data_IF_073709898420
#
_entry.id   IF_073709898420
#
_cell.length_a   1.000
_cell.length_b   1.000
_cell.length_c   1.000
_cell.angle_alpha   90.00
_cell.angle_beta   90.00
_cell.angle_gamma   90.00
#
_symmetry.space_group_name_H-M   'P 1'
#
loop_
_entity.id
_entity.type
_entity.pdbx_description
1 polymer ?
#
# COMPACT_ATOMS: atom_id res chain seq x y z
N UNK A 1 -9.80 21.74 -14.50
CA UNK A 1 -8.58 21.18 -14.62
C UNK A 1 -9.26 19.63 -14.22
N UNK A 2 -8.48 18.96 -14.37
CA UNK A 2 -8.51 17.37 -14.27
C UNK A 2 -8.92 17.26 -12.63
N UNK A 3 -9.20 16.11 -12.18
CA UNK A 3 -9.35 15.93 -10.64
C UNK A 3 -7.93 15.34 -10.46
N UNK A 4 -6.74 16.11 -9.21
CA UNK A 4 -5.41 14.98 -9.04
C UNK A 4 -5.48 13.82 -8.86
N UNK A 5 -6.61 13.24 -8.24
CA UNK A 5 -6.66 12.08 -8.04
C UNK A 5 -8.09 11.50 -8.36
N UNK A 6 -7.73 10.27 -9.53
CA UNK A 6 -9.13 9.81 -10.16
C UNK A 6 -9.31 8.69 -9.17
N UNK A 7 -10.64 8.34 -8.67
CA UNK A 7 -11.44 7.58 -7.78
C UNK A 7 -12.15 6.56 -8.50
N UNK A 8 -11.91 5.76 -8.53
CA UNK A 8 -12.88 4.23 -9.26
C UNK A 8 -13.07 3.03 -8.22
N UNK A 9 -14.15 2.76 -8.36
CA UNK A 9 -15.05 1.34 -7.48
C UNK A 9 -15.03 0.07 -8.18
N UNK A 10 -14.87 -0.82 -7.73
CA UNK A 10 -15.12 -2.11 -8.93
C UNK A 10 -14.86 -3.21 -7.81
N UNK A 11 -16.35 -4.00 -7.57
CA UNK A 11 -16.21 -5.46 -6.91
C UNK A 11 -15.71 -5.48 -5.36
N UNK A 12 -15.71 -4.16 -4.37
CA UNK A 12 -15.65 -3.94 -3.22
C UNK A 12 -13.84 -3.53 -3.63
N UNK A 13 -13.90 -2.99 -4.31
CA UNK A 13 -12.04 -2.93 -4.76
C UNK A 13 -12.14 -1.01 -4.52
N UNK A 14 -11.20 -0.41 -4.16
CA UNK A 14 -11.30 1.15 -4.58
C UNK A 14 -9.59 1.29 -5.09
N UNK A 15 -10.07 1.92 -6.05
CA UNK A 15 -8.82 2.37 -7.27
C UNK A 15 -8.79 3.85 -6.89
N UNK A 16 -7.30 4.22 -6.39
CA UNK A 16 -6.86 5.41 -6.06
C UNK A 16 -5.70 5.71 -7.23
N UNK A 17 -6.34 6.65 -8.64
CA UNK A 17 -5.55 6.72 -9.55
C UNK A 17 -4.87 8.22 -9.28
N UNK A 18 -3.09 8.88 -8.72
CA UNK A 18 -2.67 9.49 -9.23
C UNK A 18 -2.84 10.12 -10.72
N UNK A 19 -3.15 11.63 -10.67
CA UNK A 19 -3.67 12.03 -12.17
C UNK A 19 -2.93 12.93 -12.50
N UNK A 20 -1.67 12.95 -12.19
CA UNK A 20 -0.74 14.11 -12.87
C UNK A 20 0.69 13.92 -13.76
N UNK A 21 0.04 13.00 -14.76
CA UNK A 21 1.16 12.21 -15.66
C UNK A 21 2.05 13.60 -16.21
N UNK A 22 1.65 14.91 -16.23
CA UNK A 22 2.98 15.81 -16.93
C UNK A 22 3.93 16.07 -15.82
N UNK A 23 3.60 16.03 -14.84
CA UNK A 23 4.35 16.18 -13.35
C UNK A 23 4.51 14.67 -12.74
N UNK A 24 5.22 13.49 -13.75
CA UNK A 24 4.82 12.21 -13.34
C UNK A 24 4.36 11.95 -11.92
N UNK A 25 2.91 12.29 -11.76
CA UNK A 25 2.30 11.72 -10.66
C UNK A 25 3.06 12.74 -9.63
N UNK A 26 3.73 13.69 -9.48
CA UNK A 26 4.63 14.25 -8.30
C UNK A 26 3.29 14.65 -7.24
N UNK A 27 3.42 14.66 -5.84
CA UNK A 27 2.36 14.67 -5.03
C UNK A 27 2.73 15.98 -4.26
N UNK A 28 1.80 17.34 -4.71
CA UNK A 28 1.40 18.21 -3.65
C UNK A 28 0.18 17.94 -2.62
N UNK A 29 0.01 19.15 -2.17
CA UNK A 29 -1.13 19.56 -1.26
C UNK A 29 -2.74 18.84 -1.44
N UNK A 30 -2.91 19.02 -2.85
CA UNK A 30 -4.05 18.51 -3.46
C UNK A 30 -3.88 16.83 -3.73
N UNK A 31 -3.05 16.63 -4.09
CA UNK A 31 -2.52 15.02 -4.42
C UNK A 31 -3.04 14.40 -3.06
N UNK A 32 -2.34 14.68 -1.54
CA UNK A 32 -2.07 14.53 -0.26
C UNK A 32 -3.60 14.67 0.32
N UNK A 33 -4.20 15.35 0.26
CA UNK A 33 -5.71 15.61 0.41
C UNK A 33 -7.06 14.67 -0.53
N UNK A 34 -6.50 14.82 -1.41
CA UNK A 34 -7.80 13.51 -1.89
C UNK A 34 -7.24 12.26 -1.87
N UNK A 35 -5.98 11.64 -1.45
CA UNK A 35 -5.65 10.61 -1.26
C UNK A 35 -6.27 10.43 0.23
N UNK A 36 -5.74 11.27 1.34
CA UNK A 36 -7.01 11.13 2.64
C UNK A 36 -7.63 10.76 2.39
N UNK A 37 -8.99 11.56 1.56
CA UNK A 37 -10.54 11.43 1.71
C UNK A 37 -10.78 10.04 1.33
N UNK A 38 -9.61 9.47 -0.26
CA UNK A 38 -10.19 8.44 -0.62
C UNK A 38 -9.90 6.99 0.16
N UNK A 39 -8.78 7.17 1.42
CA UNK A 39 -8.49 6.37 2.37
C UNK A 39 -9.47 6.41 3.18
N UNK A 40 -10.31 7.42 4.03
CA UNK A 40 -11.07 7.46 5.06
C UNK A 40 -12.68 6.71 3.98
N UNK A 41 -12.94 7.12 2.85
CA UNK A 41 -14.02 6.38 1.98
C UNK A 41 -13.73 4.66 2.50
N UNK A 42 -12.10 4.51 2.06
CA UNK A 42 -11.91 2.68 2.36
C UNK A 42 -12.50 2.35 3.62
N UNK A 43 -12.20 3.26 4.65
CA UNK A 43 -12.17 2.65 5.85
C UNK A 43 -13.44 2.62 6.55
N UNK A 44 -14.19 3.56 5.66
CA UNK A 44 -16.00 3.85 6.61
C UNK A 44 -16.69 3.23 5.65
N UNK A 45 -16.78 2.95 4.94
CA UNK A 45 -17.57 2.12 3.65
C UNK A 45 -17.72 0.53 3.48
N UNK A 46 -18.23 -0.14 4.27
CA UNK A 46 -18.53 -1.59 4.30
C UNK A 46 -18.44 -2.56 3.13
N UNK A 47 -18.62 -1.63 1.98
CA UNK A 47 -18.90 -1.98 1.18
C UNK A 47 -17.69 -2.27 -0.20
N UNK A 48 -16.24 -1.61 0.45
CA UNK A 48 -15.19 -1.34 0.06
C UNK A 48 -14.50 -2.34 1.22
N UNK A 49 -13.47 -3.23 0.29
CA UNK A 49 -12.75 -4.00 1.17
C UNK A 49 -11.11 -3.94 1.16
N UNK A 50 -10.51 -3.75 -0.22
CA UNK A 50 -9.39 -3.67 -0.50
C UNK A 50 -9.21 -2.32 -1.49
N UNK A 51 -7.80 -1.55 -0.80
CA UNK A 51 -7.49 -0.28 -1.76
C UNK A 51 -6.37 -0.72 -2.63
N UNK A 52 -6.29 -0.14 -3.99
CA UNK A 52 -4.99 -0.26 -4.52
C UNK A 52 -4.49 1.45 -4.69
N UNK A 53 -4.17 1.60 -4.73
CA UNK A 53 -3.21 3.01 -5.45
C UNK A 53 -2.39 2.67 -6.44
N UNK A 54 -2.70 3.46 -7.74
CA UNK A 54 -1.50 3.67 -8.61
C UNK A 54 -1.28 4.76 -9.28
N UNK A 55 -0.82 5.43 -10.52
CA UNK A 55 -0.72 6.44 -11.06
C UNK A 55 -0.79 6.46 -12.78
N UNK A 56 -1.80 7.62 -13.43
CA UNK A 56 -1.76 7.48 -14.94
C UNK A 56 -0.69 8.00 -15.70
N UNK A 57 -1.09 7.83 -16.71
CA UNK A 57 0.35 7.86 -17.92
C UNK A 57 1.40 7.04 -17.66
N UNK A 58 1.79 5.48 -17.62
CA UNK A 58 2.87 4.81 -17.06
C UNK A 58 3.75 5.18 -16.18
N UNK A 59 3.42 6.18 -15.10
CA UNK A 59 4.03 5.89 -14.23
C UNK A 59 3.26 6.33 -12.50
N UNK A 60 4.41 5.66 -11.56
CA UNK A 60 3.39 5.64 -10.75
C UNK A 60 3.69 6.87 -9.26
N UNK A 61 4.62 7.30 -9.39
CA UNK A 61 4.88 8.69 -8.85
C UNK A 61 6.38 8.98 -8.78
N UNK A 62 6.76 10.21 -8.82
CA UNK A 62 7.93 10.73 -8.69
C UNK A 62 8.22 11.63 -7.11
N UNK A 63 7.62 11.09 -6.55
CA UNK A 63 7.60 11.81 -5.00
C UNK A 63 7.12 13.31 -5.02
N UNK A 64 7.54 14.16 -4.02
CA UNK A 64 7.09 15.15 -3.87
C UNK A 64 7.43 16.24 -4.79
N UNK A 65 6.42 17.08 -4.75
CA UNK A 65 6.41 18.56 -5.90
C UNK A 65 7.32 19.36 -5.34
N UNK A 66 8.60 19.12 -6.23
CA UNK A 66 9.61 20.56 -5.74
C UNK A 66 9.08 21.58 -5.94
N UNK A 67 8.37 22.04 -7.56
CA UNK A 67 7.68 23.44 -7.79
C UNK A 67 6.85 23.56 -6.78
N UNK A 68 5.57 23.04 -6.51
CA UNK A 68 5.31 23.23 -5.26
C UNK A 68 5.63 23.61 -3.66
N UNK A 69 6.30 23.20 -3.31
CA UNK A 69 7.53 22.82 -2.46
C UNK A 69 8.46 24.48 -2.29
N UNK A 70 8.80 24.66 -3.45
CA UNK A 70 9.62 25.85 -3.50
C UNK A 70 8.82 27.14 -3.59
N UNK A 71 7.62 26.84 -3.97
CA UNK A 71 6.15 28.06 -3.40
C UNK A 71 5.67 28.03 -2.34
N UNK A 72 6.03 27.41 -1.34
CA UNK A 72 5.87 26.94 0.53
C UNK A 72 4.54 26.27 0.73
N UNK A 73 4.09 25.16 -0.45
CA UNK A 73 3.55 24.08 -0.42
C UNK A 73 4.59 23.21 0.78
N UNK A 74 3.30 22.54 1.15
CA UNK A 74 3.51 21.55 2.01
C UNK A 74 3.14 19.68 1.69
N UNK A 75 2.92 18.89 1.34
CA UNK A 75 2.25 17.69 0.64
C UNK A 75 1.84 17.08 2.30
N UNK A 76 2.49 16.82 3.31
CA UNK A 76 2.03 16.75 4.51
C UNK A 76 0.74 16.48 5.29
N UNK A 77 0.27 16.05 5.40
CA UNK A 77 -0.87 16.30 6.34
C UNK A 77 -0.88 16.14 7.74
N UNK A 78 -1.30 17.08 8.73
CA UNK A 78 -1.54 16.40 10.04
C UNK A 78 -1.65 15.50 10.73
N UNK A 79 -1.02 14.45 11.56
CA UNK A 79 -1.23 13.04 11.80
C UNK A 79 -1.28 12.30 10.54
N UNK A 80 -0.97 12.54 9.56
CA UNK A 80 -1.58 11.67 8.41
C UNK A 80 -0.05 11.28 7.52
N UNK A 81 1.39 12.27 6.99
CA UNK A 81 2.05 11.98 6.85
C UNK A 81 2.19 12.53 5.46
N UNK A 82 3.33 12.05 4.75
CA UNK A 82 2.90 12.49 3.52
C UNK A 82 1.96 11.63 2.33
N UNK A 83 1.84 12.45 1.57
CA UNK A 83 0.73 12.31 0.42
C UNK A 83 -0.79 11.87 1.82
N UNK A 84 -0.74 12.30 2.34
CA UNK A 84 -2.04 12.13 3.59
C UNK A 84 -2.21 10.45 4.14
N UNK A 85 -1.00 9.65 3.89
CA UNK A 85 -0.91 8.16 3.98
C UNK A 85 0.00 7.68 4.95
N UNK A 86 1.23 8.28 4.87
CA UNK A 86 2.37 7.66 5.27
C UNK A 86 2.78 7.29 6.84
N UNK A 87 1.94 8.13 7.75
CA UNK A 87 1.76 7.96 8.51
C UNK A 87 0.65 7.48 9.60
N UNK A 88 -0.44 7.36 8.99
CA UNK A 88 -1.73 6.62 8.93
C UNK A 88 -2.19 5.55 7.87
N UNK A 89 -1.88 4.69 7.70
CA UNK A 89 -1.80 3.70 6.40
C UNK A 89 -3.63 2.56 6.87
N UNK A 90 -3.83 2.58 6.47
CA UNK A 90 -5.08 1.91 6.52
C UNK A 90 -5.41 0.95 7.19
N UNK A 91 -6.45 0.49 8.08
CA UNK A 91 -6.25 -0.97 8.71
C UNK A 91 -6.89 -2.02 7.38
N UNK A 92 -7.92 -1.84 6.02
CA UNK A 92 -8.32 -2.03 5.91
C UNK A 92 -6.59 -2.85 4.22
N UNK A 93 -6.76 -3.88 3.54
CA UNK A 93 -5.62 -3.98 2.52
C UNK A 93 -5.51 -2.89 1.31
N UNK A 94 -4.19 -2.09 1.18
CA UNK A 94 -3.69 -1.81 0.48
C UNK A 94 -3.06 -1.93 -0.71
N UNK A 95 -3.18 -1.82 -1.75
CA UNK A 95 -1.80 -2.57 -2.51
C UNK A 95 -1.47 -0.94 -3.48
N UNK A 96 -0.30 -1.52 -4.21
CA UNK A 96 0.21 -0.72 -4.94
C UNK A 96 0.73 -1.39 -6.39
N UNK A 97 -0.03 -0.73 -7.64
CA UNK A 97 0.09 -0.82 -8.72
C UNK A 97 1.16 -0.06 -9.71
N UNK A 98 2.67 -0.39 -9.27
CA UNK A 98 3.63 0.32 -9.98
C UNK A 98 4.23 0.02 -11.53
N UNK A 99 3.49 0.97 -12.37
CA UNK A 99 4.58 1.50 -13.73
C UNK A 99 5.21 2.37 -13.70
N UNK A 100 6.44 2.19 -14.39
CA UNK A 100 7.44 2.90 -14.68
C UNK A 100 8.03 3.22 -13.36
N UNK A 101 7.92 3.85 -12.45
CA UNK A 101 8.73 4.28 -11.41
C UNK A 101 7.77 4.93 -9.89
N UNK A 102 8.67 4.57 -8.73
CA UNK A 102 7.82 4.95 -7.75
C UNK A 102 9.51 5.26 -6.63
N UNK A 103 9.63 6.88 -7.01
CA UNK A 103 10.54 7.09 -6.25
C UNK A 103 10.61 8.27 -4.80
N UNK A 104 11.36 8.46 -4.54
CA UNK A 104 11.72 9.38 -3.11
C UNK A 104 10.73 8.87 -2.46
N UNK A 105 9.42 10.09 -2.11
CA UNK A 105 8.13 9.84 -1.46
C UNK A 105 7.18 9.00 -2.23
N UNK A 106 7.50 8.91 -3.31
CA UNK A 106 6.82 7.93 -4.49
C UNK A 106 6.95 6.47 -3.94
N UNK A 107 8.26 5.99 -3.48
CA UNK A 107 8.54 4.74 -2.80
C UNK A 107 8.48 4.70 -1.64
N UNK A 108 8.21 5.82 -0.79
CA UNK A 108 8.12 5.73 0.63
C UNK A 108 6.45 5.45 0.19
N UNK A 109 5.56 6.02 -0.56
CA UNK A 109 4.08 5.59 -0.53
C UNK A 109 3.96 4.01 -1.04
N UNK A 110 4.98 3.89 -1.77
CA UNK A 110 4.39 2.12 -2.21
C UNK A 110 4.95 1.10 -1.54
N UNK A 111 6.03 1.57 -0.32
CA UNK A 111 6.11 1.01 1.05
C UNK A 111 5.07 0.93 2.13
N UNK A 112 4.27 2.36 2.13
CA UNK A 112 3.16 2.28 2.68
C UNK A 112 2.16 1.33 2.74
N UNK A 113 1.95 0.82 1.27
CA UNK A 113 1.31 -0.43 0.74
C UNK A 113 1.11 -1.90 1.40
N UNK A 114 0.17 -2.27 2.03
CA UNK A 114 1.11 -3.56 2.21
C UNK A 114 1.18 -4.75 1.69
N UNK A 115 1.17 -4.85 0.28
CA UNK A 115 1.47 -5.12 -1.19
C UNK A 115 1.82 -4.44 -2.08
N UNK A 116 2.53 -5.01 -2.97
CA UNK A 116 3.16 -3.89 -4.05
C UNK A 116 3.14 -5.23 -5.57
N UNK A 117 2.58 -4.89 -6.82
CA UNK A 117 2.65 -5.53 -8.10
C UNK A 117 2.85 -4.45 -9.14
N UNK A 118 4.02 -4.75 -9.57
CA UNK A 118 4.74 -3.82 -10.53
C UNK A 118 5.12 -4.48 -11.78
N UNK A 119 5.24 -3.66 -13.32
CA UNK A 119 5.78 -3.56 -14.07
C UNK A 119 6.96 -4.73 -14.49
N UNK A 120 7.01 -5.05 -15.24
CA UNK A 120 8.98 -5.91 -15.08
C UNK A 120 9.72 -4.56 -15.26
N UNK A 121 9.39 -3.20 -15.95
CA UNK A 121 10.14 -2.19 -16.47
C UNK A 121 10.02 -1.29 -15.17
N UNK A 122 9.29 -1.94 -14.35
CA UNK A 122 9.23 -0.88 -13.29
C UNK A 122 10.53 -0.63 -11.96
N UNK A 123 10.81 0.60 -11.64
CA UNK A 123 12.00 0.04 -10.77
C UNK A 123 11.63 1.26 -9.52
N UNK A 124 12.51 1.37 -8.29
CA UNK A 124 12.05 1.86 -6.89
C UNK A 124 13.44 2.33 -6.73
N UNK A 125 13.16 3.37 -5.90
CA UNK A 125 14.76 4.38 -5.18
C UNK A 125 14.50 5.37 -4.39
N UNK A 126 15.43 5.69 -2.98
CA UNK A 126 15.14 6.64 -1.75
C UNK A 126 16.42 7.42 -3.11
N UNK A 127 16.37 8.52 -3.94
CA UNK A 127 17.88 9.28 -3.81
C UNK A 127 18.10 10.53 -3.14
N UNK A 128 17.15 10.57 -2.26
CA UNK A 128 17.26 11.99 -1.00
C UNK A 128 18.49 12.16 -0.61
N UNK A 129 19.58 11.21 -0.49
CA UNK A 129 21.13 11.29 0.05
C UNK A 129 21.74 12.25 -1.50
N UNK A 130 21.43 11.99 -2.29
CA UNK A 130 22.07 12.33 -3.83
C UNK A 130 21.82 14.35 -3.64
N UNK A 131 20.84 14.48 -2.98
CA UNK A 131 20.04 15.95 -2.52
C UNK A 131 20.65 16.60 -1.30
N UNK A 132 21.18 16.04 -0.62
CA UNK A 132 21.39 16.24 0.95
C UNK A 132 20.31 16.40 1.55
N UNK A 133 19.62 15.77 1.06
CA UNK A 133 17.70 15.12 1.97
C UNK A 133 18.02 13.85 2.66
N UNK A 134 16.76 13.28 3.27
CA UNK A 134 16.53 12.26 3.76
C UNK A 134 15.39 11.86 3.82
N UNK A 135 15.12 10.17 3.30
CA UNK A 135 13.56 9.86 3.19
C UNK A 135 13.01 9.88 4.51
N UNK A 136 11.74 10.86 4.25
CA UNK A 136 11.61 11.19 5.83
C UNK A 136 10.10 10.94 6.05
N UNK A 137 9.58 10.14 4.88
CA UNK A 137 8.28 9.75 5.19
C UNK A 137 8.01 7.96 5.13
N UNK A 138 9.25 7.74 5.94
CA UNK A 138 9.01 5.73 6.41
C UNK A 138 9.82 4.72 5.36
N UNK A 139 10.01 5.87 4.44
CA UNK A 139 10.81 4.67 3.53
C UNK A 139 11.97 3.67 4.33
N UNK A 140 13.08 4.87 5.33
CA UNK A 140 13.92 4.23 5.87
C UNK A 140 13.43 3.23 7.01
N UNK A 141 12.55 3.12 7.49
CA UNK A 141 12.21 2.45 8.58
C UNK A 141 11.55 1.11 7.69
N UNK A 142 10.91 1.34 6.77
CA UNK A 142 9.65 0.08 5.59
C UNK A 142 10.88 -0.79 5.11
N UNK A 143 11.77 -0.16 4.40
CA UNK A 143 12.66 -1.37 3.71
C UNK A 143 13.22 -2.19 4.34
N UNK A 144 13.93 -1.65 4.87
CA UNK A 144 14.58 -2.95 6.08
C UNK A 144 13.72 -3.85 6.78
N UNK A 145 12.79 -3.62 6.86
CA UNK A 145 11.58 -4.69 7.15
C UNK A 145 10.89 -5.51 6.29
N UNK A 146 10.81 -5.30 5.02
CA UNK A 146 10.42 -5.83 4.00
C UNK A 146 11.93 -6.53 3.28
N UNK A 147 13.09 -6.35 2.93
CA UNK A 147 14.43 -7.07 2.41
C UNK A 147 15.27 -6.63 3.35
N UNK A 148 16.79 -7.42 3.14
CA UNK A 148 17.67 -7.77 4.14
C UNK A 148 17.77 -6.21 4.43
N UNK A 149 18.74 -5.72 5.65
CA UNK A 149 18.93 -4.53 6.00
C UNK A 149 20.09 -3.67 5.20
N UNK A 150 21.07 -4.86 4.99
CA UNK A 150 22.34 -4.89 4.07
C UNK A 150 22.01 -3.91 2.77
N UNK A 151 21.32 -4.68 2.37
CA UNK A 151 20.48 -4.85 0.74
C UNK A 151 19.61 -3.48 0.79
N UNK A 152 19.21 -2.59 1.60
CA UNK A 152 18.49 -1.60 2.38
C UNK A 152 19.37 -0.58 2.38
N UNK A 153 20.28 -0.48 2.76
CA UNK A 153 20.82 0.02 3.29
C UNK A 153 22.24 0.34 1.95
N UNK A 154 22.27 -0.21 1.49
CA UNK A 154 23.04 0.25 0.15
C UNK A 154 22.17 0.51 -1.18
N UNK A 155 20.79 0.30 -1.39
CA UNK A 155 20.31 1.12 -2.23
C UNK A 155 19.69 3.39 -1.15
N UNK A 156 19.56 2.95 -0.23
CA UNK A 156 19.77 4.61 0.67
C UNK A 156 20.68 4.90 0.85
N UNK A 157 21.82 4.58 0.84
CA UNK A 157 23.00 4.93 0.96
C UNK A 157 23.86 5.72 -0.52
N UNK A 158 23.58 5.06 -1.51
CA UNK A 158 23.99 5.34 -2.73
C UNK A 158 22.65 5.73 -3.47
N UNK A 159 21.02 6.08 -3.19
CA UNK A 159 20.61 6.18 -3.68
C UNK A 159 20.41 6.07 -5.13
N UNK A 160 20.84 4.66 -5.30
CA UNK A 160 20.63 4.07 -6.75
C UNK A 160 19.12 3.59 -6.91
N UNK A 161 18.87 3.10 -8.24
CA UNK A 161 17.47 2.36 -8.26
C UNK A 161 17.65 1.19 -8.73
N UNK A 162 16.69 0.13 -8.19
CA UNK A 162 15.97 -1.06 -7.89
C UNK A 162 15.16 -1.32 -9.06
N UNK A 163 15.33 -2.35 -9.52
CA UNK A 163 14.35 -2.81 -11.13
C UNK A 163 13.63 -3.46 -9.82
N UNK A 164 12.27 -3.67 -10.74
CA UNK A 164 11.38 -4.32 -10.24
C UNK A 164 11.73 -6.34 -10.11
N UNK A 165 12.52 -6.56 -10.58
CA UNK A 165 12.93 -8.30 -10.59
C UNK A 165 13.99 -8.08 -9.56
N UNK A 166 15.14 -7.46 -9.33
CA UNK A 166 15.63 -7.44 -7.78
C UNK A 166 15.12 -6.90 -6.72
N UNK A 167 13.81 -6.20 -7.08
CA UNK A 167 12.65 -5.81 -5.74
C UNK A 167 11.89 -6.92 -5.66
N UNK A 168 11.56 -7.90 -6.86
CA UNK A 168 10.89 -8.88 -6.44
C UNK A 168 11.41 -10.20 -5.86
N UNK A 169 13.43 -10.21 -6.15
CA UNK A 169 13.97 -11.37 -5.44
C UNK A 169 14.22 -10.99 -3.73
N UNK A 170 14.15 -9.83 -3.71
CA UNK A 170 14.73 -9.58 -2.54
C UNK A 170 13.34 -9.44 -1.15
N UNK A 171 12.11 -9.68 -2.05
CA UNK A 171 10.57 -9.70 -1.00
C UNK A 171 9.61 -8.38 -0.94
N UNK A 172 10.49 -7.13 -1.85
CA UNK A 172 9.71 -5.80 -2.14
C UNK A 172 8.62 -5.91 -2.61
N UNK A 173 8.70 -6.86 -3.89
CA UNK A 173 7.95 -7.00 -5.07
C UNK A 173 7.13 -7.71 -4.74
N UNK A 174 5.49 -7.98 -4.81
CA UNK A 174 4.83 -9.21 -4.75
C UNK A 174 5.11 -10.00 -6.07
N UNK A 175 4.36 -9.39 -6.79
CA UNK A 175 4.10 -9.62 -8.49
C UNK A 175 4.77 -8.92 -9.41
N UNK A 176 5.56 -9.31 -9.78
CA UNK A 176 5.84 -8.76 -11.65
C UNK A 176 5.03 -8.96 -12.86
N UNK A 177 4.56 -8.02 -13.75
CA UNK A 177 3.61 -8.39 -14.36
C UNK A 177 4.12 -7.59 -15.90
N UNK A 178 3.74 -7.68 -17.20
CA UNK A 178 4.38 -7.13 -18.18
C UNK A 178 3.92 -5.54 -17.95
N UNK A 179 4.47 -4.97 -19.20
CA UNK A 179 4.78 -3.66 -19.24
C UNK A 179 3.11 -2.95 -19.18
N UNK A 180 2.49 -2.18 -18.50
CA UNK A 180 0.88 -1.81 -18.55
C UNK A 180 -0.03 -2.43 -18.14
N UNK A 181 0.51 -3.35 -17.38
CA UNK A 181 -0.53 -4.66 -16.73
C UNK A 181 -0.47 -4.38 -15.28
N UNK A 182 0.44 -3.35 -14.68
CA UNK A 182 0.57 -3.72 -12.74
C UNK A 182 -0.57 -3.15 -12.16
N UNK A 183 -1.40 -2.52 -12.88
CA UNK A 183 -3.11 -2.15 -12.34
C UNK A 183 -3.77 -3.92 -12.66
N UNK A 184 -3.85 -4.12 -13.59
CA UNK A 184 -4.44 -5.84 -14.06
C UNK A 184 -3.83 -6.67 -12.83
N UNK A 185 -3.11 -6.55 -12.68
CA UNK A 185 -2.21 -7.86 -11.28
C UNK A 185 -2.19 -7.44 -10.48
N UNK A 186 -3.18 -6.51 -9.78
CA UNK A 186 -2.94 -5.71 -8.52
C UNK A 186 -4.40 -5.87 -8.35
N UNK A 187 -5.23 -5.58 -9.22
CA UNK A 187 -6.69 -6.51 -8.88
C UNK A 187 -7.31 -7.67 -9.10
N UNK A 188 -6.36 -8.30 -10.15
CA UNK A 188 -6.37 -10.02 -9.68
C UNK A 188 -6.09 -10.02 -8.14
N UNK A 189 -4.70 -9.38 -7.82
CA UNK A 189 -4.96 -10.35 -6.12
C UNK A 189 -5.41 -9.14 -5.16
N UNK A 190 -6.40 -8.04 -5.54
CA UNK A 190 -7.40 -7.69 -4.82
C UNK A 190 -8.65 -8.43 -4.81
N UNK A 191 -9.08 -9.10 -5.83
CA UNK A 191 -10.12 -10.04 -6.14
C UNK A 191 -9.68 -11.48 -5.05
N UNK A 192 -9.15 -11.88 -5.36
CA UNK A 192 -8.21 -12.73 -3.98
C UNK A 192 -8.04 -12.42 -3.05
N UNK A 193 -8.46 -11.30 -2.54
CA UNK A 193 -8.05 -10.72 -1.41
C UNK A 193 -10.00 -10.79 -0.81
N UNK A 194 -10.79 -10.28 -1.90
CA UNK A 194 -12.08 -9.96 -0.90
C UNK A 194 -12.87 -11.10 -1.56
N UNK A 195 -12.38 -12.45 -1.84
CA UNK A 195 -12.95 -13.63 -1.74
C UNK A 195 -12.86 -14.17 -0.32
N UNK A 196 -12.37 -13.52 0.39
CA UNK A 196 -12.28 -13.81 1.62
C UNK A 196 -12.77 -13.20 2.90
N UNK A 197 -12.93 -13.76 3.72
CA UNK A 197 -13.60 -12.97 5.40
C UNK A 197 -13.43 -12.04 5.62
N UNK A 198 -13.90 -10.60 5.87
CA UNK A 198 -13.36 -9.14 6.01
C UNK A 198 -12.84 -9.37 7.41
N UNK A 199 -13.00 -10.31 8.39
CA UNK A 199 -12.56 -9.58 9.28
C UNK A 199 -11.31 -10.48 9.56
N UNK A 200 -11.56 -11.56 9.17
CA UNK A 200 -10.23 -12.35 8.83
C UNK A 200 -9.31 -11.94 8.37
N UNK A 201 -9.33 -10.94 7.10
CA UNK A 201 -8.18 -10.30 6.36
C UNK A 201 -7.56 -8.75 7.51
N UNK A 202 -8.83 -8.70 8.25
CA UNK A 202 -8.37 -7.60 8.57
C UNK A 202 -7.30 -7.95 9.88
N UNK A 203 -7.83 -8.78 10.73
CA UNK A 203 -7.19 -9.43 11.50
C UNK A 203 -5.50 -9.95 11.75
N UNK A 204 -5.72 -10.31 10.47
CA UNK A 204 -4.54 -10.93 9.79
C UNK A 204 -3.50 -10.30 9.43
N UNK A 205 -4.09 -8.89 8.74
CA UNK A 205 -3.18 -7.93 8.74
C UNK A 205 -3.27 -7.04 9.82
N UNK A 206 -3.06 -7.09 11.09
CA UNK A 206 -3.19 -6.68 11.98
C UNK A 206 -2.28 -7.09 12.70
N UNK A 207 -2.23 -8.78 12.95
CA UNK A 207 -1.03 -9.54 13.60
C UNK A 207 0.09 -9.61 13.09
N UNK A 208 0.04 -9.28 11.40
CA UNK A 208 1.22 -9.56 11.08
C UNK A 208 2.20 -8.17 10.85
N UNK A 209 1.38 -7.47 10.86
CA UNK A 209 2.44 -6.02 11.77
C UNK A 209 2.71 -5.85 12.62
N UNK A 210 2.02 -6.18 14.05
CA UNK A 210 2.44 -6.02 14.85
C UNK A 210 3.02 -6.93 15.81
N UNK A 211 2.97 -7.96 14.95
CA UNK A 211 3.49 -9.13 15.78
C UNK A 211 5.24 -8.80 16.67
N UNK A 212 6.11 -8.03 15.32
CA UNK A 212 7.52 -7.39 15.29
C UNK A 212 7.53 -6.58 16.14
N UNK A 213 6.98 -6.17 16.96
CA UNK A 213 6.74 -5.05 17.91
C UNK A 213 6.47 -5.87 19.34
N UNK A 214 6.14 -7.15 19.56
CA UNK A 214 5.44 -7.56 20.61
C UNK A 214 6.57 -8.22 21.46
N UNK A 215 6.86 -8.21 22.80
CA UNK A 215 7.83 -9.27 23.50
C UNK A 215 7.25 -10.58 23.43
N UNK A 216 8.56 -11.02 23.18
CA UNK A 216 8.40 -12.77 22.69
C UNK A 216 7.34 -13.36 23.72
N UNK A 217 7.61 -13.25 25.01
CA UNK A 217 6.50 -13.35 26.50
C UNK A 217 4.93 -12.95 26.52
N UNK A 218 4.79 -12.32 25.33
CA UNK A 218 3.20 -11.86 25.33
C UNK A 218 2.86 -11.81 24.02
N UNK A 219 3.55 -12.50 23.11
CA UNK A 219 2.51 -12.74 21.70
C UNK A 219 1.45 -13.46 22.09
N UNK A 220 1.31 -14.19 23.05
CA UNK A 220 0.00 -15.43 23.00
C UNK A 220 -1.06 -14.98 23.79
N UNK A 221 -0.50 -14.06 24.43
CA UNK A 221 -1.69 -12.89 25.30
C UNK A 221 -1.78 -12.10 24.39
N UNK A 222 -1.49 -10.97 23.42
CA UNK A 222 -1.69 -9.92 22.19
C UNK A 222 -2.72 -10.88 21.30
N UNK A 223 -2.09 -11.78 20.84
CA UNK A 223 -2.50 -12.55 19.72
C UNK A 223 -4.40 -13.17 19.81
N UNK A 224 -4.14 -13.97 21.08
CA UNK A 224 -5.55 -14.91 21.60
C UNK A 224 -6.77 -13.97 21.39
N UNK A 225 -6.91 -12.64 22.00
CA UNK A 225 -7.86 -11.67 21.82
C UNK A 225 -8.37 -11.72 20.22
N UNK A 226 -7.77 -11.58 19.18
CA UNK A 226 -7.39 -11.09 18.30
C UNK A 226 -8.16 -12.31 17.43
N UNK A 227 -7.37 -13.25 17.57
CA UNK A 227 -8.16 -14.71 16.76
C UNK A 227 -9.43 -15.26 16.96
N UNK A 228 -9.69 -15.03 19.13
CA UNK A 228 -11.18 -15.40 19.63
C UNK A 228 -12.09 -14.55 18.84
N UNK A 229 -11.70 -13.10 18.77
CA UNK A 229 -12.86 -12.49 18.04
C UNK A 229 -13.26 -13.07 16.36
N UNK A 230 -12.47 -13.49 15.78
CA UNK A 230 -12.03 -13.85 14.69
C UNK A 230 -13.46 -15.62 14.61
N UNK A 231 -12.97 -16.39 15.62
CA UNK A 231 -13.35 -17.80 16.25
C UNK A 231 -15.03 -17.95 16.38
N UNK A 232 -15.11 -16.58 17.13
CA UNK A 232 -16.62 -16.38 17.34
C UNK A 232 -17.20 -15.35 16.20
N UNK A 233 -17.13 -14.94 15.38
CA UNK A 233 -17.35 -14.45 14.07
C UNK A 233 -18.98 -14.93 13.33
N UNK A 234 -19.30 -14.83 12.79
CA UNK A 234 -21.08 -15.63 11.99
C UNK A 234 -19.96 -16.05 10.96
N UNK A 235 -19.10 -15.34 9.91
CA UNK A 235 -18.07 -15.83 9.39
C UNK A 235 -18.00 -17.02 9.22
N UNK A 236 -16.77 -17.17 10.17
CA UNK A 236 -16.40 -18.02 10.92
C UNK A 236 -16.79 -19.62 10.80
N UNK A 237 -18.14 -19.60 11.29
CA UNK A 237 -19.20 -20.43 11.20
C UNK A 237 -19.97 -20.58 9.96
N UNK A 238 -19.62 -19.58 8.87
CA UNK A 238 -20.30 -19.46 7.72
C UNK A 238 -19.35 -20.30 6.69
N UNK A 239 -18.25 -19.98 7.04
CA UNK A 239 -16.87 -20.75 6.74
C UNK A 239 -16.64 -22.30 6.74
N UNK A 240 -17.03 -22.72 8.05
CA UNK A 240 -17.13 -24.00 8.05
C UNK A 240 -18.30 -24.84 7.70
N UNK A 241 -19.49 -24.03 7.66
CA UNK A 241 -20.76 -24.67 6.49
C UNK A 241 -20.36 -24.67 5.04
N UNK A 242 -20.21 -23.49 4.33
CA UNK A 242 -19.85 -23.85 2.98
C UNK A 242 -18.73 -24.96 2.63
N UNK A 243 -17.60 -24.61 3.42
CA UNK A 243 -16.78 -25.84 3.17
C UNK A 243 -17.50 -27.49 3.14
N UNK A 244 -18.25 -27.40 4.39
CA UNK A 244 -18.79 -29.23 4.41
C UNK A 244 -20.42 -29.39 3.28
N UNK A 245 -20.69 -27.94 3.14
CA UNK A 245 -21.82 -28.12 1.74
C UNK A 245 -21.17 -28.09 0.06
N UNK A 246 -19.79 -27.67 0.12
CA UNK A 246 -19.01 -27.66 -1.18
C UNK A 246 -19.80 -26.04 -1.69
N UNK A 247 -19.93 -25.41 -1.15
CA UNK A 247 -20.53 -24.24 -2.01
C UNK A 247 -19.29 -22.83 -1.37
N UNK A 248 -19.54 -21.87 -2.40
CA UNK A 248 -18.65 -20.53 -2.24
C UNK A 248 -19.66 -19.99 -0.96
N UNK A 249 -18.41 -19.33 0.26
CA UNK A 249 -18.94 -18.69 1.53
C UNK A 249 -19.82 -17.28 0.85
N UNK A 250 -20.69 -17.22 1.68
CA UNK A 250 -21.84 -15.63 2.06
C UNK A 250 -21.09 -14.52 3.24
N UNK A 251 -19.84 -13.97 2.88
CA UNK A 251 -19.28 -13.02 4.49
C UNK A 251 -20.10 -12.26 4.04
N UNK A 252 -20.17 -11.78 5.72
CA UNK A 252 -20.60 -10.91 6.62
C UNK A 252 -20.05 -9.89 7.32
N UNK A 253 -18.62 -10.03 7.17
CA UNK A 253 -17.87 -8.97 7.85
C UNK A 253 -17.88 -9.25 9.30
N UNK A 254 -18.87 -10.14 10.25
CA UNK A 254 -19.30 -9.98 11.31
C UNK A 254 -18.93 -11.43 12.21
#
# INVERSE_FOLDING_TARGET
>A
MSDPVEIQQLDGILIIAINRPLQRNAVNRAVSLAIATAVDRLESDPELRVGIITGHGGYFCAGMDLKAFADGERPEIEGRGFAGLTEAPPEKPLLAAVEGFALAGGCELALTCDLIVAAETAWFGLPEVQRGLVAGSGGLVRLPRRIPEAIALEYALTGERMDANTAHKWGLVNRVTKEGAALDGAIAMAKAITANAPLSIAMTKHIVREAPNWAEAEIWTLQRPLVDLVIRSEDALEGARAFSEKRAPQWKGR
#
